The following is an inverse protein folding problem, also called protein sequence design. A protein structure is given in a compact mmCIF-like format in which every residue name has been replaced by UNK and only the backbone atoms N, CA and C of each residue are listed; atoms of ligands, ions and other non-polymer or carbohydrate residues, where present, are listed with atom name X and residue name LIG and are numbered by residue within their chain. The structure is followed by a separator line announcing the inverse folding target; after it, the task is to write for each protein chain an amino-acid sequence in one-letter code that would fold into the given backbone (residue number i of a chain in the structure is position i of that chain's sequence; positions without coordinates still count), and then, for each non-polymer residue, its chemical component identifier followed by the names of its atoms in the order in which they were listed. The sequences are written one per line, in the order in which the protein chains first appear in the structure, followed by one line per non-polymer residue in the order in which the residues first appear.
data_IF_608334452309
#
_entry.id   IF_608334452309
#
_cell.length_a   1.000
_cell.length_b   1.000
_cell.length_c   1.000
_cell.angle_alpha   90.00
_cell.angle_beta   90.00
_cell.angle_gamma   90.00
#
_symmetry.space_group_name_H-M   'P 1'
#
loop_
_entity.id
_entity.type
_entity.pdbx_description
1 polymer ?
#
# COMPACT_ATOMS: atom_id res chain seq x y z
N UNK A 1 5.47 26.00 -13.28
CA UNK A 1 4.57 25.05 -12.82
C UNK A 1 5.88 24.11 -13.14
N UNK A 2 5.72 23.01 -11.92
CA UNK A 2 6.95 21.96 -11.78
C UNK A 2 6.08 20.42 -11.72
N UNK A 3 6.44 19.41 -12.45
CA UNK A 3 6.27 18.50 -12.43
C UNK A 3 6.91 17.29 -12.32
N UNK A 4 7.06 16.49 -11.22
CA UNK A 4 7.80 15.74 -10.56
C UNK A 4 7.29 14.36 -10.45
N UNK A 5 7.80 12.67 -10.85
CA UNK A 5 7.61 11.72 -10.42
C UNK A 5 7.56 11.45 -8.81
N UNK A 6 6.56 10.15 -8.60
CA UNK A 6 6.74 10.07 -7.09
C UNK A 6 7.62 8.97 -7.23
N UNK A 7 8.54 8.40 -7.68
CA UNK A 7 9.78 7.39 -7.74
C UNK A 7 10.87 8.60 -7.23
N UNK A 8 10.84 9.81 -7.32
CA UNK A 8 11.91 10.79 -7.45
C UNK A 8 11.95 11.21 -5.89
N UNK A 9 11.20 10.84 -4.97
CA UNK A 9 11.04 11.49 -3.85
C UNK A 9 10.08 10.77 -2.92
N UNK A 10 10.01 9.55 -2.97
CA UNK A 10 8.65 8.82 -2.43
C UNK A 10 9.61 7.66 -2.95
N UNK A 11 9.42 6.55 -1.86
CA UNK A 11 10.05 5.02 -1.64
C UNK A 11 8.88 4.33 -0.37
N UNK A 12 8.76 3.33 -1.04
CA UNK A 12 7.51 2.50 0.07
C UNK A 12 8.40 0.92 -0.41
N UNK A 13 8.39 0.85 1.27
CA UNK A 13 8.70 -0.69 1.55
C UNK A 13 7.66 -1.67 2.26
N UNK A 14 7.47 -2.81 1.99
CA UNK A 14 6.27 -3.71 2.65
C UNK A 14 6.93 -4.60 3.38
N UNK A 15 6.66 -5.20 4.95
CA UNK A 15 6.78 -5.92 5.40
C UNK A 15 5.90 -7.01 5.28
N UNK A 16 6.14 -8.22 4.51
CA UNK A 16 4.67 -8.98 4.21
C UNK A 16 4.24 -9.89 5.53
N UNK A 17 3.34 -10.34 5.73
CA UNK A 17 2.87 -11.36 6.77
C UNK A 17 3.93 -12.89 7.01
N UNK A 18 4.23 -13.03 7.76
CA UNK A 18 5.39 -14.27 7.74
C UNK A 18 4.68 -15.81 6.80
N UNK A 19 3.69 -16.06 7.02
CA UNK A 19 2.35 -17.09 6.09
C UNK A 19 3.34 -17.41 4.45
N UNK A 20 3.21 -15.63 4.14
CA UNK A 20 3.85 -15.48 2.95
C UNK A 20 5.43 -15.91 2.46
N UNK A 21 6.15 -16.14 3.03
CA UNK A 21 7.51 -16.35 3.04
C UNK A 21 7.83 -17.87 4.04
N UNK A 22 6.86 -18.19 4.55
CA UNK A 22 6.56 -19.57 5.55
C UNK A 22 6.86 -20.79 4.52
N UNK A 23 7.42 -22.18 5.18
CA UNK A 23 6.82 -23.26 4.40
C UNK A 23 5.62 -23.62 3.80
N UNK A 24 4.66 -23.01 4.65
CA UNK A 24 3.42 -23.72 4.32
C UNK A 24 2.66 -22.68 3.34
N UNK A 25 3.86 -22.50 2.24
CA UNK A 25 3.46 -22.08 1.06
C UNK A 25 4.22 -22.53 -0.62
N UNK A 26 5.43 -23.74 0.23
CA UNK A 26 6.23 -24.58 -0.56
C UNK A 26 5.80 -25.80 -0.82
N UNK A 27 6.27 -26.12 -2.33
CA UNK A 27 5.66 -27.34 -3.12
C UNK A 27 6.04 -28.40 -2.43
N UNK A 28 7.01 -28.40 -1.20
CA UNK A 28 7.29 -29.32 -0.59
C UNK A 28 5.92 -29.99 0.71
N UNK A 29 5.49 -28.72 1.11
CA UNK A 29 3.78 -29.07 1.68
C UNK A 29 3.01 -29.37 1.19
N UNK A 30 2.72 -28.17 -0.10
CA UNK A 30 1.80 -29.28 -0.87
C UNK A 30 1.89 -30.69 -1.56
N UNK A 31 2.65 -31.29 -1.55
CA UNK A 31 3.34 -32.76 -1.95
C UNK A 31 3.18 -33.48 -0.55
N UNK A 32 3.15 -32.66 0.37
CA UNK A 32 3.00 -33.63 1.77
C UNK A 32 2.10 -33.86 2.42
N UNK A 33 0.83 -32.62 2.14
CA UNK A 33 -0.91 -32.65 2.14
C UNK A 33 -1.19 -33.05 1.01
N UNK A 34 -0.68 -33.66 -0.27
CA UNK A 34 -1.61 -34.42 -1.28
C UNK A 34 -1.82 -35.73 -1.04
N UNK A 35 -2.96 -36.28 -0.91
CA UNK A 35 -3.02 -37.61 -0.83
C UNK A 35 -4.55 -38.04 -1.91
N UNK A 36 -4.38 -39.29 -2.21
CA UNK A 36 -4.76 -39.39 -3.72
C UNK A 36 -5.54 -40.67 -3.35
N UNK A 37 -5.62 -41.21 -2.42
CA UNK A 37 -6.48 -42.41 -1.77
C UNK A 37 -7.84 -42.02 -0.83
N UNK A 38 -7.83 -40.83 -1.01
CA UNK A 38 -9.27 -40.05 0.02
C UNK A 38 -10.15 -39.54 -0.86
N UNK A 39 -10.86 -39.73 -1.78
CA UNK A 39 -12.04 -38.77 -2.35
C UNK A 39 -13.11 -38.67 -1.39
N UNK A 40 -13.24 -38.17 0.09
CA UNK A 40 -13.77 -38.03 0.57
C UNK A 40 -14.47 -36.73 0.66
N UNK A 41 -15.84 -36.52 0.50
CA UNK A 41 -16.38 -35.29 0.36
C UNK A 41 -15.74 -34.15 2.01
N UNK A 42 -15.70 -34.94 3.20
CA UNK A 42 -15.47 -34.32 4.14
C UNK A 42 -14.30 -34.83 4.91
N UNK A 43 -13.50 -35.01 4.32
CA UNK A 43 -11.75 -35.59 4.80
C UNK A 43 -10.81 -34.48 4.84
N UNK A 44 -10.05 -33.77 5.81
CA UNK A 44 -9.06 -32.79 5.37
C UNK A 44 -8.49 -33.07 4.70
N UNK A 45 -7.69 -34.56 4.50
CA UNK A 45 -6.57 -34.95 3.28
C UNK A 45 -7.18 -34.53 2.07
N UNK A 46 -8.33 -34.38 2.00
CA UNK A 46 -8.60 -34.34 0.63
C UNK A 46 -8.84 -32.61 -0.16
N UNK A 47 -8.80 -31.85 0.73
CA UNK A 47 -8.55 -30.02 0.19
C UNK A 47 -7.53 -29.84 1.09
N UNK A 48 -6.79 -30.30 2.07
CA UNK A 48 -5.80 -29.51 2.28
C UNK A 48 -4.57 -28.91 1.80
N UNK A 49 -4.19 -29.74 0.92
CA UNK A 49 -2.90 -29.09 -0.30
C UNK A 49 -3.79 -28.14 -0.67
N UNK A 50 -5.16 -28.01 -1.60
CA UNK A 50 -5.10 -26.99 -2.33
C UNK A 50 -5.61 -25.84 -1.65
N UNK A 51 -6.21 -26.00 -0.38
CA UNK A 51 -6.67 -24.65 0.74
C UNK A 51 -5.29 -23.70 0.94
N UNK A 52 -4.00 -24.69 0.98
CA UNK A 52 -2.57 -24.35 0.78
C UNK A 52 -2.38 -23.38 -0.16
N UNK A 53 -2.64 -24.55 -1.38
CA UNK A 53 -1.86 -23.48 -2.93
C UNK A 53 -2.95 -22.58 -3.32
N UNK A 54 -3.78 -22.41 -2.64
CA UNK A 54 -5.28 -21.11 -2.39
C UNK A 54 -4.03 -20.34 -1.80
N UNK A 55 -4.06 -20.37 -0.39
CA UNK A 55 -3.38 -19.56 0.16
C UNK A 55 -1.49 -18.70 -0.50
N UNK A 56 -1.36 -19.68 -0.93
CA UNK A 56 0.38 -19.51 -1.82
C UNK A 56 -0.34 -18.34 -3.17
N UNK A 57 -1.32 -18.92 -3.16
CA UNK A 57 -1.64 -18.25 -4.45
C UNK A 57 -2.37 -16.68 -4.48
N UNK A 58 -3.00 -16.48 -3.15
CA UNK A 58 -3.29 -15.43 -2.58
C UNK A 58 -2.10 -14.47 -2.46
N UNK A 59 -0.81 -14.69 -1.26
CA UNK A 59 0.11 -14.22 -1.17
C UNK A 59 0.58 -13.64 -2.46
N UNK A 60 0.80 -14.04 -3.65
CA UNK A 60 1.72 -14.00 -4.63
C UNK A 60 0.42 -13.11 -5.89
N UNK A 61 -0.54 -13.15 -5.40
CA UNK A 61 -1.68 -12.34 -6.13
C UNK A 61 -1.79 -10.88 -5.42
N UNK A 62 -1.30 -11.10 -3.92
CA UNK A 62 -1.42 -9.38 -3.68
C UNK A 62 -0.35 -9.05 -3.88
N UNK A 63 0.72 -9.73 -3.79
CA UNK A 63 2.22 -9.11 -3.90
C UNK A 63 2.28 -8.70 -5.68
N UNK A 64 1.71 -9.53 -6.40
CA UNK A 64 1.66 -8.55 -7.69
C UNK A 64 0.77 -7.51 -7.85
N UNK A 65 -0.54 -7.61 -7.17
CA UNK A 65 -1.54 -6.85 -7.32
C UNK A 65 -0.54 -5.57 -7.01
N UNK A 66 -0.04 -4.82 -5.80
CA UNK A 66 0.82 -4.46 -5.07
C UNK A 66 1.68 -3.76 -5.93
N UNK A 67 2.49 -4.25 -6.80
CA UNK A 67 3.85 -3.80 -7.27
C UNK A 67 3.19 -3.34 -8.59
N UNK A 68 2.13 -3.83 -9.42
CA UNK A 68 1.43 -3.23 -10.43
C UNK A 68 1.05 -1.88 -9.81
N UNK A 69 0.55 -1.41 -8.96
CA UNK A 69 -0.27 -0.59 -7.75
C UNK A 69 0.81 0.66 -7.67
N UNK A 70 2.06 0.41 -7.24
CA UNK A 70 3.16 1.00 -6.61
C UNK A 70 3.96 1.30 -8.26
N UNK A 71 3.79 0.60 -8.83
CA UNK A 71 4.29 0.96 -10.82
C UNK A 71 3.56 2.02 -10.98
N UNK A 72 2.22 1.96 -11.17
CA UNK A 72 1.38 3.06 -11.54
C UNK A 72 1.71 4.65 -11.11
N UNK A 73 1.62 4.25 -9.56
CA UNK A 73 1.36 5.28 -8.88
C UNK A 73 2.97 5.53 -8.89
N UNK A 74 4.16 5.54 -9.23
CA UNK A 74 5.33 5.95 -9.37
C UNK A 74 5.64 6.64 -10.79
N UNK A 75 5.17 6.19 -12.01
CA UNK A 75 4.72 6.97 -12.87
C UNK A 75 3.63 8.30 -13.04
N UNK A 76 2.78 8.16 -11.67
CA UNK A 76 2.11 9.39 -11.64
C UNK A 76 3.08 10.93 -11.32
N UNK A 77 2.35 12.12 -11.48
CA UNK A 77 3.44 13.32 -11.22
C UNK A 77 2.73 14.10 -10.39
N UNK A 78 3.54 14.57 -9.09
CA UNK A 78 3.30 15.82 -8.56
C UNK A 78 3.25 16.99 -9.78
N UNK A 79 2.02 17.75 -9.55
CA UNK A 79 2.21 18.97 -10.14
C UNK A 79 1.98 19.95 -9.53
N UNK A 80 3.03 21.49 -9.11
CA UNK A 80 2.49 22.16 -8.37
C UNK A 80 2.73 23.69 -8.94
N UNK A 81 2.06 24.48 -8.95
CA UNK A 81 2.73 25.73 -9.24
C UNK A 81 3.68 26.79 -8.64
N UNK A 82 3.95 26.28 -7.66
CA UNK A 82 4.68 27.00 -6.35
C UNK A 82 5.15 25.83 -5.10
N UNK A 83 6.23 26.04 -5.19
CA UNK A 83 7.42 25.21 -3.96
C UNK A 83 6.38 25.10 -2.79
N UNK A 84 5.90 23.61 -2.33
CA UNK A 84 4.89 23.29 -1.56
C UNK A 84 6.21 23.54 -0.22
N UNK A 85 5.86 23.72 0.96
CA UNK A 85 5.89 23.68 2.19
C UNK A 85 6.30 22.37 2.66
N UNK A 86 7.04 21.77 3.09
CA UNK A 86 7.10 20.78 4.37
C UNK A 86 5.83 20.08 4.47
N UNK A 87 5.22 20.99 5.01
CA UNK A 87 4.08 20.51 6.02
C UNK A 87 2.95 20.50 4.64
N UNK A 88 2.72 21.14 3.90
CA UNK A 88 2.17 20.90 2.53
C UNK A 88 2.58 19.70 1.40
N UNK A 89 3.71 19.72 1.73
CA UNK A 89 3.81 18.39 0.81
C UNK A 89 3.43 17.46 1.79
N UNK A 90 3.88 16.82 2.99
CA UNK A 90 3.96 15.96 3.27
C UNK A 90 2.31 15.68 3.77
N UNK A 91 1.51 16.60 3.53
CA UNK A 91 -0.07 16.39 3.97
C UNK A 91 -0.65 15.94 2.48
N UNK A 92 -0.12 16.57 1.32
CA UNK A 92 0.06 16.04 -0.16
C UNK A 92 0.12 14.31 -0.74
N UNK A 93 1.22 13.73 0.26
CA UNK A 93 1.54 12.95 0.01
C UNK A 93 0.13 11.54 0.55
N UNK A 94 -0.23 12.47 1.01
CA UNK A 94 -1.72 11.35 1.66
C UNK A 94 -2.20 10.78 0.87
N UNK A 95 -2.26 10.73 -0.64
CA UNK A 95 -2.60 9.81 -1.80
C UNK A 95 -1.90 8.63 -1.90
N UNK A 96 -0.74 8.18 -0.87
CA UNK A 96 0.00 6.95 -0.54
C UNK A 96 -1.12 6.01 0.16
N UNK A 97 -1.81 6.13 1.27
CA UNK A 97 -2.97 5.95 2.41
C UNK A 97 -4.15 5.51 1.03
N UNK A 98 -4.70 6.59 0.14
CA UNK A 98 -5.49 6.75 -0.89
C UNK A 98 -5.35 4.81 -1.63
N UNK A 99 -4.35 5.47 -2.03
CA UNK A 99 -3.56 4.03 -2.95
C UNK A 99 -3.88 2.66 -2.22
N UNK A 100 -2.94 2.65 -0.70
CA UNK A 100 -2.89 1.50 -0.12
C UNK A 100 -4.84 0.93 -0.08
N UNK A 101 -5.74 1.93 0.51
CA UNK A 101 -7.16 1.42 0.53
C UNK A 101 -8.07 1.09 -0.51
N UNK A 102 -7.12 1.84 -1.89
CA UNK A 102 -8.36 1.64 -2.97
C UNK A 102 -7.25 -0.10 -3.49
N UNK A 103 -6.49 -0.12 -3.80
CA UNK A 103 -5.80 -1.10 -3.83
C UNK A 103 -6.17 -2.78 -3.38
N UNK A 104 -6.35 -2.44 -1.38
CA UNK A 104 -6.84 -3.29 -1.17
C UNK A 104 -8.49 -3.92 -1.17
N UNK A 105 -9.46 -2.39 -1.51
CA UNK A 105 -11.01 -2.85 -1.72
C UNK A 105 -11.12 -3.38 -2.86
N UNK A 106 -9.95 -2.68 -3.85
CA UNK A 106 -10.21 -3.55 -5.98
C UNK A 106 -10.23 -4.68 -5.65
N UNK A 107 -8.96 -5.59 -5.09
CA UNK A 107 -8.46 -7.13 -4.49
C UNK A 107 -9.51 -7.93 -3.99
N UNK A 108 -9.81 -7.66 -2.89
CA UNK A 108 -11.21 -7.95 -2.39
C UNK A 108 -12.49 -7.72 -3.08
N UNK A 109 -12.68 -6.80 -3.75
CA UNK A 109 -13.62 -6.84 -4.81
C UNK A 109 -13.89 -8.28 -5.70
N UNK A 110 -12.30 -7.91 -6.22
CA UNK A 110 -12.24 -8.41 -7.50
C UNK A 110 -12.31 -10.22 -7.02
N UNK A 111 -11.85 -10.64 -5.87
CA UNK A 111 -11.79 -12.06 -5.25
C UNK A 111 -13.35 -12.34 -4.89
N UNK A 112 -14.41 -11.40 -4.28
CA UNK A 112 -15.22 -11.98 -4.07
C UNK A 112 -16.74 -12.17 -5.06
N UNK A 113 -16.30 -11.25 -6.54
CA UNK A 113 -17.27 -11.33 -7.86
C UNK A 113 -16.71 -12.97 -8.00
N UNK A 114 -14.88 -13.25 -7.90
CA UNK A 114 -15.39 -14.62 -8.56
C UNK A 114 -15.75 -15.88 -7.27
N UNK A 115 -15.81 -15.44 -6.32
CA UNK A 115 -16.52 -16.64 -5.29
C UNK A 115 -18.26 -16.16 -5.71
N UNK A 116 -18.42 -15.32 -6.06
CA UNK A 116 -20.24 -14.93 -6.35
C UNK A 116 -20.39 -15.64 -7.84
N UNK A 117 -19.49 -15.72 -8.46
CA UNK A 117 -19.59 -16.75 -10.06
C UNK A 117 -19.67 -18.02 -9.83
N UNK A 118 -18.37 -18.30 -9.28
CA UNK A 118 -18.50 -19.93 -8.46
C UNK A 118 -19.44 -20.55 -8.37
N UNK A 119 -19.96 -19.85 -7.04
CA UNK A 119 -21.28 -20.16 -6.26
C UNK A 119 -22.96 -20.27 -7.09
N UNK A 120 -23.11 -19.00 -7.60
CA UNK A 120 -24.04 -18.65 -8.51
C UNK A 120 -24.13 -19.21 -9.47
N UNK A 121 -23.02 -19.98 -10.41
CA UNK A 121 -23.37 -20.96 -11.23
C UNK A 121 -23.50 -22.68 -11.39
N UNK A 122 -23.22 -22.20 -9.39
CA UNK A 122 -22.84 -24.11 -8.96
C UNK A 122 -21.98 -25.01 -9.79
N UNK A 123 -20.24 -24.19 -9.43
CA UNK A 123 -19.09 -24.58 -10.31
C UNK A 123 -18.64 -26.13 -9.26
N UNK A 124 -18.99 -27.07 -9.99
CA UNK A 124 -18.53 -28.43 -8.88
C UNK A 124 -16.85 -28.21 -8.93
N UNK A 125 -16.79 -28.66 -7.47
CA UNK A 125 -15.18 -29.06 -6.88
C UNK A 125 -15.58 -30.60 -7.17
N UNK A 126 -14.10 -30.41 -7.71
CA UNK A 126 -13.21 -32.05 -8.00
C UNK A 126 -13.82 -32.77 -6.71
N UNK A 127 -13.00 -32.26 -5.27
CA UNK A 127 -13.50 -32.98 -4.08
C UNK A 127 -14.77 -32.79 -3.67
N UNK A 128 -15.61 -32.67 -4.61
CA UNK A 128 -16.95 -33.00 -4.18
C UNK A 128 -17.68 -32.05 -2.90
N UNK A 129 -17.00 -31.26 -2.27
CA UNK A 129 -16.94 -30.06 -1.20
C UNK A 129 -17.97 -29.58 -1.46
N UNK A 130 -18.91 -29.14 -2.14
CA UNK A 130 -20.09 -28.43 -2.42
C UNK A 130 -21.15 -28.64 -3.55
N UNK A 131 -21.21 -30.14 -4.26
CA UNK A 131 -21.80 -30.68 -4.95
C UNK A 131 -21.07 -32.30 -4.47
N UNK A 132 -22.12 -33.41 -4.19
CA UNK A 132 -21.76 -34.29 -4.53
C UNK A 132 -22.67 -34.78 -5.79
N UNK A 133 -22.41 -35.92 -6.24
CA UNK A 133 -23.06 -37.39 -6.98
C UNK A 133 -23.46 -38.45 -6.17
N UNK A 134 -24.63 -38.89 -6.98
CA UNK A 134 -25.30 -40.04 -6.12
C UNK A 134 -25.91 -40.26 -7.35
N UNK A 135 -25.75 -41.63 -7.18
CA UNK A 135 -26.08 -43.17 -8.16
C UNK A 135 -27.42 -43.46 -7.08
N UNK A 136 -28.17 -43.73 -7.51
CA UNK A 136 -28.98 -44.48 -6.71
C UNK A 136 -29.29 -46.06 -7.14
N UNK A 137 -29.03 -46.44 -7.95
CA UNK A 137 -29.40 -47.81 -8.62
C UNK A 137 -27.93 -48.16 -9.71
N UNK A 138 -27.51 -49.17 -9.45
CA UNK A 138 -26.07 -49.97 -10.30
C UNK A 138 -26.61 -50.39 -11.67
N UNK A 139 -27.54 -50.04 -12.56
CA UNK A 139 -27.79 -50.43 -13.77
C UNK A 139 -27.55 -49.94 -14.74
N UNK A 140 -26.89 -50.48 -16.23
CA UNK A 140 -26.81 -50.35 -17.04
C UNK A 140 -28.27 -48.63 -17.30
N UNK A 141 -27.20 -47.53 -17.33
CA UNK A 141 -27.99 -46.60 -17.74
C UNK A 141 -28.69 -45.58 -16.29
N UNK A 142 -27.93 -45.90 -15.34
CA UNK A 142 -27.94 -44.92 -14.32
C UNK A 142 -28.47 -43.70 -14.14
N UNK A 143 -29.23 -42.81 -13.54
CA UNK A 143 -28.83 -41.39 -13.70
C UNK A 143 -28.05 -41.26 -12.69
N UNK A 144 -27.49 -40.29 -12.65
CA UNK A 144 -26.25 -39.17 -11.73
C UNK A 144 -26.98 -38.48 -11.55
N UNK A 145 -27.08 -38.54 -9.93
CA UNK A 145 -28.05 -37.23 -9.34
C UNK A 145 -26.78 -36.35 -8.50
N UNK A 146 -27.25 -34.75 -8.81
CA UNK A 146 -26.17 -33.47 -8.09
C UNK A 146 -27.20 -33.28 -6.90
N UNK A 147 -26.39 -33.64 -5.23
CA UNK A 147 -26.94 -32.79 -4.00
C UNK A 147 -25.71 -32.01 -3.79
N UNK A 148 -26.28 -31.07 -3.11
CA UNK A 148 -25.71 -30.02 -2.44
C UNK A 148 -24.77 -30.47 -0.97
N UNK A 149 -23.79 -30.61 -0.89
CA UNK A 149 -23.61 -30.56 0.60
C UNK A 149 -23.65 -29.83 1.43
N UNK A 150 -23.75 -30.67 2.66
CA UNK A 150 -23.91 -29.86 3.87
C UNK A 150 -23.47 -30.00 4.82
N UNK A 151 -22.82 -29.02 5.51
CA UNK A 151 -21.73 -28.85 6.82
C UNK A 151 -22.65 -27.79 7.85
N UNK A 152 -22.74 -29.29 9.08
CA UNK A 152 -23.73 -29.02 9.99
C UNK A 152 -25.10 -28.99 9.60
N UNK A 153 -26.14 -27.65 9.72
CA UNK A 153 -27.50 -27.29 9.13
C UNK A 153 -27.25 -26.39 8.30
N UNK A 154 -25.86 -25.70 7.54
CA UNK A 154 -25.76 -25.40 6.50
C UNK A 154 -25.69 -25.93 5.32
N UNK A 155 -26.37 -25.55 4.03
CA UNK A 155 -26.39 -26.31 2.42
C UNK A 155 -25.57 -25.50 1.46
N UNK A 156 -24.47 -25.89 0.98
CA UNK A 156 -24.01 -25.21 0.23
C UNK A 156 -24.33 -24.68 -1.54
N UNK A 157 -25.82 -25.50 -1.51
CA UNK A 157 -27.03 -25.04 -2.56
C UNK A 157 -27.59 -23.52 -2.59
N UNK A 158 -27.89 -23.22 -0.96
CA UNK A 158 -28.33 -22.04 -0.69
C UNK A 158 -27.10 -20.94 0.13
N UNK A 159 -26.05 -21.63 0.48
CA UNK A 159 -24.80 -20.48 0.88
C UNK A 159 -23.45 -20.96 0.41
N UNK A 160 -22.42 -19.81 -0.05
CA UNK A 160 -21.09 -20.49 -0.24
C UNK A 160 -20.32 -20.47 1.28
N UNK A 161 -20.75 -19.98 2.28
CA UNK A 161 -20.00 -19.48 3.67
C UNK A 161 -20.37 -20.73 5.05
N UNK A 162 -20.62 -22.34 3.92
CA UNK A 162 -21.12 -23.34 4.71
C UNK A 162 -19.66 -23.89 5.23
N UNK A 163 -19.41 -23.80 6.75
CA UNK A 163 -18.52 -24.47 6.63
C UNK A 163 -18.44 -25.59 8.07
N UNK A 164 -17.28 -25.97 8.43
CA UNK A 164 -17.39 -26.83 9.76
C UNK A 164 -15.70 -26.73 10.27
N UNK A 165 -15.70 -27.37 11.79
CA UNK A 165 -14.02 -27.54 11.76
C UNK A 165 -13.30 -28.81 11.62
N UNK A 166 -12.15 -28.23 10.99
CA UNK A 166 -11.44 -29.68 11.07
C UNK A 166 -11.55 -30.63 12.26
N UNK A 167 -11.53 -32.07 11.91
CA UNK A 167 -11.75 -32.86 13.10
C UNK A 167 -10.48 -33.94 12.71
N UNK A 168 -9.51 -34.46 13.09
CA UNK A 168 -8.29 -35.24 13.44
C UNK A 168 -8.32 -36.20 14.04
N UNK A 169 -8.24 -37.52 14.12
CA UNK A 169 -8.56 -38.42 15.55
C UNK A 169 -9.15 -38.11 16.60
N UNK A 170 -10.27 -37.15 16.10
CA UNK A 170 -11.22 -37.12 17.53
C UNK A 170 -10.95 -35.92 17.91
N UNK A 171 -9.63 -34.89 17.56
CA UNK A 171 -9.26 -33.69 17.94
C UNK A 171 -9.97 -32.50 17.24
N UNK A 172 -10.18 -31.55 17.50
CA UNK A 172 -10.45 -30.38 16.89
C UNK A 172 -9.25 -29.78 16.44
N UNK A 173 -8.85 -29.09 15.04
CA UNK A 173 -7.67 -28.49 14.69
C UNK A 173 -8.23 -27.04 15.17
N UNK A 174 -7.25 -26.35 16.05
CA UNK A 174 -8.04 -25.32 15.73
C UNK A 174 -7.84 -24.17 14.95
N UNK A 175 -8.79 -23.16 14.26
CA UNK A 175 -8.26 -22.20 13.41
C UNK A 175 -8.57 -22.74 11.99
N UNK A 176 -8.77 -24.37 11.70
CA UNK A 176 -8.55 -24.88 10.69
C UNK A 176 -10.43 -25.23 10.53
N UNK A 177 -10.73 -25.01 8.90
CA UNK A 177 -11.88 -25.66 8.95
C UNK A 177 -12.11 -26.27 6.90
N UNK A 178 -13.32 -27.14 7.22
CA UNK A 178 -13.62 -27.45 5.96
C UNK A 178 -15.20 -27.04 5.71
N UNK A 179 -15.26 -26.94 4.29
CA UNK A 179 -16.54 -25.72 3.57
C UNK A 179 -16.39 -26.03 2.08
N UNK A 180 -17.70 -25.75 1.81
CA UNK A 180 -17.95 -25.69 0.20
C UNK A 180 -17.07 -25.40 -0.82
N UNK A 181 -16.27 -24.59 -0.80
CA UNK A 181 -15.17 -24.10 -1.35
C UNK A 181 -13.95 -24.01 -0.64
N UNK A 182 -12.90 -24.67 -1.31
CA UNK A 182 -11.53 -24.28 -0.53
C UNK A 182 -11.23 -23.27 -0.63
N UNK A 183 -11.23 -22.16 -0.95
CA UNK A 183 -11.00 -20.89 -1.24
C UNK A 183 -11.58 -20.05 0.06
N UNK A 184 -13.17 -20.59 -0.10
CA UNK A 184 -13.70 -19.50 0.45
C UNK A 184 -13.16 -20.54 1.93
N UNK A 185 -13.48 -21.60 2.20
CA UNK A 185 -12.66 -21.96 3.73
C UNK A 185 -11.66 -21.46 4.34
N UNK A 186 -10.61 -21.62 3.43
CA UNK A 186 -9.30 -20.96 3.97
C UNK A 186 -9.31 -19.58 4.33
N UNK A 187 -9.97 -18.84 3.73
CA UNK A 187 -10.45 -17.28 3.93
C UNK A 187 -11.17 -17.25 5.43
N UNK A 188 -12.02 -18.00 5.52
CA UNK A 188 -12.73 -18.15 7.11
C UNK A 188 -11.62 -18.63 8.15
N UNK A 189 -10.69 -19.39 7.72
CA UNK A 189 -9.99 -20.19 8.94
C UNK A 189 -8.79 -19.18 9.88
N UNK A 190 -8.31 -19.67 10.56
CA UNK A 190 -7.19 -18.88 10.67
C UNK A 190 -6.31 -19.91 11.02
N UNK A 191 -4.98 -19.13 11.30
CA UNK A 191 -3.52 -20.06 11.00
C UNK A 191 -3.31 -20.73 12.44
N UNK A 192 -3.90 -20.64 12.97
CA UNK A 192 -3.38 -20.47 15.06
C UNK A 192 -2.94 -22.02 15.18
N UNK A 193 -2.84 -23.00 14.46
CA UNK A 193 -2.25 -24.36 14.62
C UNK A 193 -0.93 -24.42 14.05
N UNK A 194 -0.39 -23.51 13.39
CA UNK A 194 0.31 -23.16 12.44
C UNK A 194 1.70 -22.25 13.46
N UNK A 195 1.19 -22.05 14.67
CA UNK A 195 2.35 -20.91 15.61
C UNK A 195 2.50 -22.27 16.87
N UNK A 196 1.74 -23.23 16.58
CA UNK A 196 1.87 -24.23 17.91
C UNK A 196 2.34 -25.52 18.01
N UNK A 197 3.71 -26.04 17.86
CA UNK A 197 4.43 -26.80 17.63
C UNK A 197 3.67 -28.03 17.63
N UNK A 198 3.10 -28.20 19.03
CA UNK A 198 2.07 -29.72 19.52
C UNK A 198 0.85 -29.66 18.22
N UNK A 199 0.49 -28.62 18.21
CA UNK A 199 -1.19 -28.67 16.55
C UNK A 199 -0.47 -29.50 15.37
N UNK A 200 0.74 -28.67 15.15
CA UNK A 200 0.98 -28.98 13.44
C UNK A 200 1.95 -30.56 13.73
N UNK A 201 2.17 -30.80 14.78
CA UNK A 201 2.75 -32.23 14.85
C UNK A 201 1.63 -33.14 14.34
N UNK A 202 0.64 -32.61 15.04
CA UNK A 202 -0.88 -33.69 15.15
C UNK A 202 -1.00 -33.61 13.55
N UNK A 203 -1.42 -32.75 12.67
CA UNK A 203 -1.66 -32.38 11.55
C UNK A 203 -0.20 -33.54 10.66
N UNK A 204 1.15 -33.14 11.15
CA UNK A 204 2.18 -33.80 10.24
C UNK A 204 1.76 -35.47 10.68
N UNK A 205 1.78 -36.05 11.72
CA UNK A 205 1.31 -37.33 11.72
C UNK A 205 -0.12 -37.84 11.09
N UNK A 206 -0.94 -37.13 11.24
CA UNK A 206 -2.13 -37.29 10.15
C UNK A 206 -2.03 -37.62 8.63
N UNK A 207 -0.90 -37.04 7.92
CA UNK A 207 -0.50 -37.09 6.76
C UNK A 207 0.76 -37.96 6.55
N UNK A 208 1.06 -38.78 7.88
CA UNK A 208 2.36 -39.35 7.75
C UNK A 208 2.66 -40.88 7.14
N UNK A 209 3.19 -40.52 5.64
CA UNK A 209 3.43 -41.64 4.73
C UNK A 209 4.23 -42.32 5.06
N UNK A 210 3.94 -44.17 5.26
CA UNK A 210 4.82 -44.81 5.70
C UNK A 210 6.54 -44.78 5.27
N UNK A 211 6.90 -44.09 4.41
CA UNK A 211 7.79 -44.19 3.10
C UNK A 211 8.50 -42.62 2.69
N UNK A 212 8.25 -41.77 3.69
CA UNK A 212 9.19 -40.42 3.51
C UNK A 212 9.83 -39.61 4.48
N UNK A 213 11.59 -39.20 4.02
CA UNK A 213 12.54 -39.16 4.77
C UNK A 213 11.93 -37.57 5.67
N UNK A 214 12.61 -37.81 6.40
CA UNK A 214 12.46 -36.37 8.14
C UNK A 214 12.44 -34.97 7.42
N UNK A 215 11.33 -34.88 7.41
CA UNK A 215 10.73 -33.81 6.71
C UNK A 215 10.11 -32.94 7.99
N UNK A 216 10.81 -31.80 7.89
CA UNK A 216 10.55 -31.07 9.44
C UNK A 216 10.21 -29.57 8.74
N UNK A 217 9.06 -28.95 8.93
CA UNK A 217 8.38 -27.32 8.66
C UNK A 217 8.35 -27.18 10.06
N UNK A 218 9.12 -25.19 9.60
CA UNK A 218 8.69 -24.59 10.45
C UNK A 218 7.70 -23.71 10.44
N UNK A 219 7.77 -23.82 12.07
CA UNK A 219 5.86 -23.20 12.92
C UNK A 219 6.47 -21.18 12.76
N UNK A 220 5.21 -20.85 12.63
CA UNK A 220 5.19 -18.96 12.10
C UNK A 220 5.65 -18.94 14.11
N UNK A 221 5.62 -17.80 13.47
CA UNK A 221 6.75 -16.84 14.88
C UNK A 221 5.25 -15.89 15.07
N UNK A 222 4.81 -15.95 16.84
CA UNK A 222 3.38 -15.33 17.18
C UNK A 222 4.29 -13.92 17.14
N UNK A 223 5.69 -13.15 16.69
CA UNK A 223 5.55 -11.61 16.52
C UNK A 223 4.73 -10.88 16.14
N UNK A 224 3.90 -11.56 15.62
CA UNK A 224 2.87 -10.18 14.80
C UNK A 224 1.74 -9.92 15.67
N UNK A 225 1.26 -8.32 15.70
CA UNK A 225 0.38 -7.31 15.89
C UNK A 225 -0.66 -7.32 15.97
N UNK A 226 -1.28 -8.78 15.14
CA UNK A 226 -2.89 -9.21 14.74
C UNK A 226 -3.00 -10.08 15.80
N UNK A 227 -2.38 -11.14 16.51
CA UNK A 227 -2.60 -12.10 17.24
C UNK A 227 -2.70 -13.77 16.22
N UNK A 228 -2.92 -14.34 16.84
CA UNK A 228 -2.86 -16.02 15.96
C UNK A 228 -3.51 -16.52 15.55
N UNK A 229 -4.87 -15.85 15.99
CA UNK A 229 -6.50 -16.12 15.74
C UNK A 229 -6.75 -15.17 14.51
N UNK A 230 -6.21 -14.54 14.24
CA UNK A 230 -6.75 -13.65 13.08
C UNK A 230 -7.11 -15.02 11.93
N UNK A 231 -8.53 -14.12 11.10
CA UNK A 231 -8.41 -14.83 9.84
C UNK A 231 -7.62 -14.51 8.63
N UNK A 232 -7.16 -15.62 8.06
CA UNK A 232 -7.10 -15.43 6.25
C UNK A 232 -7.60 -14.20 5.64
N UNK A 233 -9.07 -13.99 5.42
CA UNK A 233 -9.68 -13.10 5.07
C UNK A 233 -9.56 -11.58 5.38
N UNK A 234 -8.77 -11.94 7.03
CA UNK A 234 -8.45 -10.13 7.73
C UNK A 234 -7.22 -9.60 6.64
N UNK A 235 -5.77 -11.19 6.77
CA UNK A 235 -4.95 -10.43 6.33
C UNK A 235 -5.16 -10.62 4.71
N UNK A 236 -5.93 -11.09 4.10
CA UNK A 236 -6.10 -10.73 2.41
C UNK A 236 -6.22 -8.94 2.11
N UNK A 237 -7.60 -9.04 3.47
CA UNK A 237 -8.14 -7.35 3.35
C UNK A 237 -7.09 -5.90 3.42
N UNK A 238 -5.37 -6.84 4.14
CA UNK A 238 -4.55 -6.12 4.17
C UNK A 238 -3.73 -6.48 3.15
N UNK A 239 -3.56 -7.24 1.94
CA UNK A 239 -3.05 -8.01 0.85
C UNK A 239 -1.82 -8.89 1.64
N UNK A 240 -1.98 -9.21 2.63
CA UNK A 240 -1.16 -9.69 3.63
C UNK A 240 0.53 -8.58 3.84
N UNK A 241 -0.03 -7.36 4.23
CA UNK A 241 0.83 -6.58 4.64
C UNK A 241 1.27 -6.74 5.75
N UNK A 242 1.86 -6.35 6.55
CA UNK A 242 1.71 -6.14 8.21
C UNK A 242 2.40 -4.80 8.85
N UNK A 243 3.45 -4.21 7.57
CA UNK A 243 4.04 -2.75 7.77
C UNK A 243 4.41 -2.14 6.52
N UNK A 244 3.52 -0.85 6.47
CA UNK A 244 4.06 -0.32 5.35
C UNK A 244 5.12 0.80 5.36
N UNK A 245 6.15 0.73 5.29
CA UNK A 245 7.56 1.90 5.53
C UNK A 245 7.66 2.58 4.07
N UNK A 246 6.94 4.17 4.66
CA UNK A 246 7.09 4.71 3.44
C UNK A 246 8.09 6.14 3.51
N UNK A 247 8.80 5.84 2.83
CA UNK A 247 10.16 6.80 2.65
C UNK A 247 9.91 8.09 2.30
N UNK A 248 10.01 9.22 2.42
CA UNK A 248 9.90 10.81 1.80
C UNK A 248 10.80 11.57 1.83
N UNK A 249 11.52 12.31 0.70
CA UNK A 249 12.38 13.12 1.17
C UNK A 249 11.85 14.06 0.20
N UNK A 250 11.63 15.03 1.28
CA UNK A 250 11.07 16.58 0.57
C UNK A 250 12.31 17.29 0.63
N UNK A 251 13.73 16.97 0.66
CA UNK A 251 15.11 17.24 -0.41
C UNK A 251 14.91 16.65 -1.13
N UNK A 252 14.88 16.04 -1.97
CA UNK A 252 14.84 15.37 -3.25
C UNK A 252 13.85 16.26 -3.85
N UNK A 253 12.85 16.38 -3.37
CA UNK A 253 11.55 17.05 -3.66
C UNK A 253 12.11 18.66 -4.19
N UNK A 254 12.56 19.46 -2.90
CA UNK A 254 12.90 20.52 -2.47
C UNK A 254 13.86 21.13 -4.25
N UNK A 255 15.08 20.45 -4.40
CA UNK A 255 16.27 20.00 -4.63
C UNK A 255 15.92 20.33 -6.56
N UNK A 256 14.44 19.62 -6.96
CA UNK A 256 14.12 19.25 -8.29
C UNK A 256 12.86 20.47 -8.78
N UNK A 257 12.45 21.23 -7.70
CA UNK A 257 11.39 22.17 -7.21
C UNK A 257 11.75 23.51 -7.56
N UNK A 258 12.41 23.74 -6.39
CA UNK A 258 13.45 25.48 -6.29
C UNK A 258 13.25 26.32 -6.98
N UNK A 259 12.62 27.03 -6.98
CA UNK A 259 12.64 28.43 -8.47
C UNK A 259 14.41 28.35 -8.43
N UNK A 260 14.98 29.12 -10.37
CA UNK A 260 16.26 29.14 -10.55
C UNK A 260 15.95 30.57 -10.02
N UNK A 261 15.12 31.33 -9.72
CA UNK A 261 14.94 32.53 -9.31
C UNK A 261 14.38 33.16 -8.22
N UNK A 262 14.77 34.14 -7.53
CA UNK A 262 13.80 34.24 -6.28
C UNK A 262 13.65 35.74 -6.35
N UNK A 263 12.67 36.05 -6.43
CA UNK A 263 12.27 37.69 -6.37
C UNK A 263 11.53 37.78 -4.81
N UNK A 264 12.57 38.89 -4.44
CA UNK A 264 12.01 40.41 -3.14
C UNK A 264 11.15 41.27 -3.26
N UNK A 265 10.15 41.90 -3.09
CA UNK A 265 9.67 43.06 -3.12
C UNK A 265 9.98 43.60 -1.59
N UNK A 266 10.88 44.67 -1.19
CA UNK A 266 10.45 45.72 0.04
C UNK A 266 9.61 46.81 -0.68
N UNK A 267 8.64 47.06 0.73
CA UNK A 267 8.08 48.21 0.24
C UNK A 267 8.77 49.31 1.36
N UNK A 268 9.42 50.53 0.20
CA UNK A 268 10.05 51.52 0.62
C UNK A 268 9.19 52.74 0.86
N UNK A 269 8.62 52.93 2.41
CA UNK A 269 7.74 54.44 2.61
C UNK A 269 8.58 55.75 2.27
N UNK A 270 8.04 56.58 1.34
CA UNK A 270 9.05 57.72 1.40
C UNK A 270 8.90 58.47 2.07
N UNK A 271 9.81 59.05 2.87
CA UNK A 271 9.53 59.81 3.84
C UNK A 271 9.30 61.19 3.12
N UNK A 272 8.08 61.80 3.93
CA UNK A 272 7.65 63.23 3.07
C UNK A 272 8.99 64.11 3.16
N UNK A 273 9.61 64.30 4.13
CA UNK A 273 10.87 64.98 4.37
C UNK A 273 11.66 64.78 2.97
N UNK A 274 12.00 63.70 2.52
CA UNK A 274 12.60 64.01 1.58
C UNK A 274 12.02 64.54 0.42
N UNK A 275 10.91 64.24 0.00
CA UNK A 275 9.95 64.87 -1.29
C UNK A 275 10.43 66.47 -1.25
N UNK A 276 10.16 66.34 0.18
CA UNK A 276 9.68 68.34 0.65
C UNK A 276 11.05 68.99 0.38
N UNK A 277 12.54 68.12 0.94
CA UNK A 277 13.92 68.39 0.64
C UNK A 277 13.95 68.87 -0.45
N UNK A 278 13.75 68.07 -1.28
CA UNK A 278 14.47 67.38 -2.70
C UNK A 278 13.96 68.15 -3.71
N UNK A 279 12.52 69.36 -3.38
CA UNK A 279 11.56 70.00 -4.08
C UNK A 279 12.18 71.51 -3.75
N UNK A 280 12.17 71.64 -2.20
CA UNK A 280 13.28 72.72 -1.74
C UNK A 280 14.49 73.27 -2.82
N UNK A 281 15.48 72.03 -2.66
CA UNK A 281 16.77 72.21 -3.29
C UNK A 281 16.78 72.33 -4.63
N UNK A 282 15.36 71.99 -5.83
CA UNK A 282 15.18 72.23 -7.13
C UNK A 282 14.31 73.44 -7.16
N UNK A 283 14.01 74.19 -6.30
CA UNK A 283 13.55 75.48 -6.24
C UNK A 283 14.76 76.80 -5.94
N UNK A 284 15.62 76.18 -5.19
CA UNK A 284 16.73 77.11 -4.67
C UNK A 284 17.99 76.48 -5.18
N UNK A 285 18.18 77.33 -6.28
CA UNK A 285 19.72 76.91 -7.10
C UNK A 285 19.83 78.61 -7.29
N UNK A 286 20.86 78.71 -6.43
CA UNK A 286 21.68 79.84 -6.41
C UNK A 286 23.32 79.20 -5.82
N UNK A 287 24.24 79.68 -6.87
CA UNK A 287 25.26 78.73 -6.18
C UNK A 287 26.67 79.48 -5.49
N UNK A 288 26.63 78.72 -4.40
CA UNK A 288 27.26 79.08 -3.32
C UNK A 288 27.88 77.54 -2.44
N UNK A 289 29.20 77.10 -2.17
CA UNK A 289 29.55 75.62 -1.93
C UNK A 289 28.59 75.63 -0.39
N UNK A 290 27.99 74.32 -0.21
CA UNK A 290 27.84 74.10 1.25
C UNK A 290 28.44 72.50 0.77
N UNK A 291 29.67 71.71 1.72
CA UNK A 291 29.66 70.82 1.73
C UNK A 291 28.89 69.82 2.68
N UNK A 292 28.12 68.91 2.31
CA UNK A 292 27.22 68.44 3.23
C UNK A 292 27.99 66.70 3.08
N UNK A 293 28.51 65.96 4.31
CA UNK A 293 28.78 65.41 4.11
C UNK A 293 27.99 63.82 4.26
N UNK A 294 28.27 62.68 3.36
CA UNK A 294 27.85 61.91 3.32
C UNK A 294 27.17 60.85 4.48
N UNK A 295 26.32 60.95 4.85
CA UNK A 295 26.37 59.49 5.71
C UNK A 295 26.23 58.10 4.64
N UNK A 296 27.12 57.73 5.39
CA UNK A 296 27.48 56.55 4.24
C UNK A 296 26.83 55.14 5.45
N UNK A 297 25.94 54.16 4.43
CA UNK A 297 25.53 53.47 5.32
C UNK A 297 26.91 52.18 5.62
N UNK A 298 26.43 52.29 7.35
CA UNK A 298 27.50 51.06 7.62
C UNK A 298 27.37 50.14 6.55
N UNK A 299 28.92 49.47 6.37
CA UNK A 299 29.21 48.77 5.66
C UNK A 299 29.40 47.54 6.99
N UNK A 300 28.93 46.87 7.09
CA UNK A 300 28.98 45.57 7.33
C UNK A 300 28.44 44.72 6.99
N UNK A 301 29.45 43.54 6.42
CA UNK A 301 29.50 42.44 5.88
C UNK A 301 29.19 42.07 4.41
N UNK A 302 29.98 42.64 3.07
CA UNK A 302 30.27 41.83 1.64
C UNK A 302 30.94 40.72 2.29
N UNK A 303 31.17 39.98 1.45
CA UNK A 303 31.40 39.62 -0.48
C UNK A 303 30.83 38.05 -0.96
N UNK A 304 31.01 37.73 -1.98
CA UNK A 304 30.95 38.67 -2.90
C UNK A 304 29.99 38.48 -3.41
N UNK A 305 29.51 39.40 -5.07
CA UNK A 305 29.05 39.40 -6.37
C UNK A 305 28.81 38.28 -7.18
N UNK A 306 27.83 38.13 -7.35
CA UNK A 306 27.94 37.89 -8.81
C UNK A 306 26.79 38.75 -9.59
N UNK A 307 26.89 38.92 -11.12
CA UNK A 307 26.00 39.05 -12.31
C UNK A 307 24.72 40.22 -12.14
N UNK A 308 25.39 41.69 -12.66
CA UNK A 308 24.10 42.69 -12.56
C UNK A 308 23.17 41.90 -13.76
N UNK A 309 21.89 42.01 -13.58
CA UNK A 309 21.42 41.36 -14.72
C UNK A 309 19.45 43.13 -14.16
N UNK A 310 19.31 43.29 -15.49
CA UNK A 310 17.95 44.03 -15.64
C UNK A 310 17.24 44.48 -14.65
N UNK A 311 16.88 45.90 -14.20
CA UNK A 311 15.81 46.01 -13.28
C UNK A 311 14.51 46.47 -14.43
N UNK A 312 13.56 45.77 -13.93
CA UNK A 312 12.30 46.12 -14.91
C UNK A 312 10.93 46.89 -14.21
N UNK A 313 10.78 48.85 -14.57
CA UNK A 313 9.84 49.57 -13.71
C UNK A 313 8.56 48.90 -14.35
N UNK A 314 7.16 48.63 -13.62
CA UNK A 314 5.73 48.01 -13.84
C UNK A 314 5.12 49.38 -13.27
N UNK A 315 4.42 50.12 -13.71
CA UNK A 315 3.47 51.19 -13.27
C UNK A 315 2.56 50.36 -12.82
N UNK A 316 1.57 50.39 -11.61
CA UNK A 316 0.39 50.38 -11.12
C UNK A 316 -0.15 51.68 -11.05
N UNK A 317 -1.13 51.81 -11.29
CA UNK A 317 -2.23 53.25 -11.18
C UNK A 317 -2.12 53.32 -9.83
N UNK A 318 -2.06 54.81 -9.68
CA UNK A 318 -2.40 55.90 -8.50
C UNK A 318 -3.03 55.36 -6.91
N UNK A 319 -1.84 54.63 -6.51
CA UNK A 319 -1.19 55.25 -5.09
C UNK A 319 0.07 54.58 -4.82
N UNK A 320 0.61 55.77 -4.85
CA UNK A 320 2.68 55.64 -4.92
C UNK A 320 3.17 54.88 -3.82
N UNK A 321 3.21 53.76 -4.38
CA UNK A 321 4.05 52.44 -3.43
C UNK A 321 4.60 52.43 -5.05
N UNK A 322 6.14 52.30 -5.05
CA UNK A 322 7.08 52.05 -5.78
C UNK A 322 7.75 50.33 -5.39
N UNK A 323 7.62 49.46 -6.00
CA UNK A 323 8.00 47.99 -6.20
C UNK A 323 9.18 48.12 -6.90
N UNK A 324 10.42 47.96 -6.08
CA UNK A 324 11.61 47.27 -6.40
C UNK A 324 11.53 45.79 -6.61
N UNK A 325 11.79 45.30 -7.74
CA UNK A 325 12.01 44.07 -7.67
C UNK A 325 13.27 43.66 -8.22
N UNK A 326 13.97 43.07 -7.14
CA UNK A 326 15.61 42.54 -7.40
C UNK A 326 15.76 40.57 -7.57
N UNK A 327 16.34 40.71 -8.51
CA UNK A 327 16.25 39.40 -8.66
C UNK A 327 17.64 38.84 -8.35
N UNK A 328 17.84 37.59 -7.35
CA UNK A 328 18.95 36.86 -7.13
C UNK A 328 18.60 35.14 -7.37
N UNK A 329 19.97 34.58 -8.10
CA UNK A 329 20.02 32.99 -8.19
C UNK A 329 19.86 32.36 -6.59
N UNK A 330 19.32 31.83 -6.80
CA UNK A 330 18.63 31.15 -5.37
C UNK A 330 19.72 29.82 -4.47
N UNK A 331 20.54 29.68 -5.32
CA UNK A 331 21.98 28.38 -5.02
C UNK A 331 22.45 29.75 -3.51
N UNK A 332 22.04 31.02 -3.74
CA UNK A 332 23.37 31.53 -2.75
C UNK A 332 22.59 31.65 -1.04
N UNK A 333 21.19 31.05 -0.88
CA UNK A 333 20.50 31.32 0.28
C UNK A 333 20.64 29.73 0.89
N UNK A 334 22.05 29.05 1.59
CA UNK A 334 21.51 27.82 2.77
C UNK A 334 22.03 28.63 3.87
#
# INVERSE_FOLDING_TARGET
MHCIQYDEFVCVEMIYHEICSSDFRSQQWFNYLYDDDQINERNFRSTASTQFQSLGSLCKLTRETIDTSLTQFYATKLITSQLLSNEIFQNRIHSLITLQKTTSQSFKRTLNIIEEILHGNSYMSVYQTNWKFTILERENFSPIYTNPMKYQSCSCGTSSLCCEPVIIDNSIIDGLFIGCYPMKTILQSSLQCFYNETCLQIILSYFQKSSSNNISFQILSSNNSYGTDEKVEQMVDRLFVDQWNINRSYENYYEKCHPTFCTYSYIEYFNIFYIVTTILTMFYDDPQKIHVSDPRPSESNAIPSPGFHRIRRIPVGSDKILYWIRVWDCSTWI
#
